data_IF_640709120739
#
_entry.id   IF_640709120739
#
_cell.length_a   1.000
_cell.length_b   1.000
_cell.length_c   1.000
_cell.angle_alpha   90.00
_cell.angle_beta   90.00
_cell.angle_gamma   90.00
#
_symmetry.space_group_name_H-M   'P 1'
#
loop_
_entity.id
_entity.type
_entity.pdbx_description
1 polymer ?
#
# COMPACT_ATOMS: atom_id res chain seq x y z
N UNK A 1 7.39 13.62 17.16
CA UNK A 1 8.46 14.10 16.82
C UNK A 1 8.67 15.11 16.69
N UNK A 2 9.80 15.93 16.23
CA UNK A 2 9.77 17.31 15.16
C UNK A 2 9.32 17.33 13.98
N UNK A 3 9.54 16.17 13.45
CA UNK A 3 9.33 15.85 11.86
C UNK A 3 8.72 14.50 11.75
N UNK A 4 7.86 13.71 10.77
CA UNK A 4 7.49 12.70 10.11
C UNK A 4 6.77 11.85 11.36
N UNK A 5 7.07 10.67 11.07
CA UNK A 5 6.85 9.57 12.16
C UNK A 5 7.59 8.68 12.82
N UNK A 6 6.76 8.24 13.97
CA UNK A 6 8.40 7.92 15.01
C UNK A 6 7.96 6.59 15.54
N UNK A 7 8.61 5.54 15.78
CA UNK A 7 7.57 4.11 16.17
C UNK A 7 8.25 4.58 18.09
N UNK A 8 7.24 4.33 18.91
CA UNK A 8 7.74 5.06 20.38
C UNK A 8 7.21 3.35 21.09
N UNK A 9 7.74 2.63 20.79
CA UNK A 9 7.24 1.08 21.13
C UNK A 9 6.04 0.53 21.82
N UNK A 10 5.77 -0.52 22.33
CA UNK A 10 4.74 -0.89 22.20
C UNK A 10 4.06 -0.37 23.90
N UNK A 11 2.56 -0.55 23.64
CA UNK A 11 1.71 -0.24 24.73
C UNK A 11 0.24 -0.93 24.79
N UNK A 12 -0.09 -0.94 25.93
CA UNK A 12 -0.97 -1.43 26.56
C UNK A 12 -2.53 -0.90 26.93
N UNK A 13 -3.55 -1.24 26.46
CA UNK A 13 -4.48 -0.32 27.36
C UNK A 13 -4.94 -0.75 28.64
N UNK A 14 -5.12 0.12 29.35
CA UNK A 14 -5.59 0.07 31.21
C UNK A 14 -6.98 0.17 31.40
N UNK A 15 -7.14 0.71 30.64
CA UNK A 15 -8.89 1.39 31.15
C UNK A 15 -9.68 1.82 29.53
N UNK A 16 -10.96 1.15 29.25
CA UNK A 16 -11.73 1.92 28.32
C UNK A 16 -13.23 2.40 28.99
N UNK A 17 -13.41 3.12 28.53
CA UNK A 17 -14.92 4.02 28.47
C UNK A 17 -15.72 4.97 27.81
N UNK A 18 -17.15 5.12 27.74
CA UNK A 18 -17.78 6.00 27.00
C UNK A 18 -17.46 7.46 27.73
N UNK A 19 -17.49 8.34 26.96
CA UNK A 19 -17.69 10.20 27.47
C UNK A 19 -18.58 10.65 26.37
N UNK A 20 -18.93 11.60 26.76
CA UNK A 20 -19.55 12.99 25.68
C UNK A 20 -18.19 13.89 25.40
N UNK A 21 -17.83 13.68 23.97
CA UNK A 21 -17.32 14.58 23.44
C UNK A 21 -17.42 15.95 23.64
N UNK A 22 -16.65 17.13 23.05
CA UNK A 22 -16.78 18.17 23.24
C UNK A 22 -17.94 18.98 21.66
N UNK A 23 -18.32 17.51 20.80
CA UNK A 23 -19.02 17.97 20.09
C UNK A 23 -20.96 16.87 20.10
N UNK A 24 -20.75 17.01 21.71
CA UNK A 24 -22.07 16.39 22.14
C UNK A 24 -22.07 15.30 21.91
N UNK A 25 -21.70 14.19 20.84
CA UNK A 25 -21.60 12.78 20.90
C UNK A 25 -21.02 12.18 21.87
N UNK A 26 -21.72 10.64 21.85
CA UNK A 26 -20.79 10.04 22.70
C UNK A 26 -19.32 9.03 22.30
N UNK A 27 -18.40 9.15 22.48
CA UNK A 27 -16.72 8.84 22.17
C UNK A 27 -15.85 7.95 23.20
N UNK A 28 -15.15 6.77 22.98
CA UNK A 28 -15.00 5.95 23.49
C UNK A 28 -13.52 6.65 23.73
N UNK A 29 -13.32 6.27 25.01
CA UNK A 29 -11.79 7.03 25.46
C UNK A 29 -10.95 5.34 26.18
N UNK A 30 -9.44 5.60 25.57
CA UNK A 30 -8.64 4.62 25.82
C UNK A 30 -7.72 4.86 26.72
N UNK A 31 -6.89 4.79 28.02
CA UNK A 31 -6.17 4.43 28.62
C UNK A 31 -4.59 3.62 28.66
N UNK A 32 -3.68 4.43 27.58
CA UNK A 32 -2.41 3.44 27.21
C UNK A 32 -1.76 3.69 28.37
N UNK A 33 -1.10 2.48 28.53
CA UNK A 33 0.39 2.75 28.87
C UNK A 33 1.17 1.96 28.66
N UNK A 34 2.60 2.49 28.51
CA UNK A 34 3.82 1.92 27.59
C UNK A 34 4.44 0.62 28.27
N UNK A 35 4.88 -0.55 27.55
CA UNK A 35 4.96 -1.98 28.30
C UNK A 35 5.80 -2.27 27.16
N UNK A 36 7.15 -1.78 27.32
CA UNK A 36 8.09 -1.77 26.81
C UNK A 36 9.57 -2.02 27.20
N UNK A 37 10.09 -2.70 26.63
CA UNK A 37 11.54 -2.99 27.43
C UNK A 37 12.45 -1.90 26.80
N UNK A 38 12.32 -1.32 25.53
CA UNK A 38 13.08 -0.85 25.13
C UNK A 38 13.03 0.75 25.77
N UNK A 39 14.17 2.08 26.13
CA UNK A 39 14.00 2.81 26.48
C UNK A 39 12.92 3.68 25.89
N UNK A 40 12.36 4.55 26.30
CA UNK A 40 11.67 5.25 25.28
C UNK A 40 11.94 6.22 24.52
N UNK A 41 11.93 6.74 23.36
CA UNK A 41 12.57 7.82 22.35
C UNK A 41 13.09 9.08 22.78
N UNK A 42 12.07 9.59 23.64
CA UNK A 42 12.89 10.94 24.65
C UNK A 42 13.43 11.00 25.39
N UNK A 43 13.47 9.73 26.43
CA UNK A 43 14.81 9.62 27.31
C UNK A 43 15.99 9.57 27.29
N UNK A 44 16.94 9.69 27.89
CA UNK A 44 18.51 9.90 27.85
C UNK A 44 18.79 8.75 27.18
N UNK A 45 18.39 7.84 27.86
CA UNK A 45 18.94 6.34 27.26
C UNK A 45 18.19 6.01 25.94
N UNK A 46 16.78 6.63 25.54
CA UNK A 46 16.69 6.23 24.19
C UNK A 46 17.11 6.81 23.14
N UNK A 47 17.65 8.08 23.72
CA UNK A 47 18.27 9.56 22.33
C UNK A 47 19.97 8.39 22.13
N UNK A 48 20.39 7.83 23.52
CA UNK A 48 21.90 7.36 23.46
C UNK A 48 22.09 6.16 22.58
N UNK A 49 20.48 5.58 22.68
CA UNK A 49 20.34 4.07 21.33
C UNK A 49 20.42 4.28 20.50
N UNK A 50 19.34 5.28 19.91
CA UNK A 50 18.95 5.67 18.46
C UNK A 50 20.51 6.44 18.08
N UNK A 51 21.22 6.76 18.87
CA UNK A 51 22.52 7.33 18.63
C UNK A 51 23.55 6.05 17.79
N UNK A 52 23.34 5.28 18.66
CA UNK A 52 24.41 3.79 18.91
C UNK A 52 23.96 3.24 17.38
N UNK A 53 22.80 3.17 17.32
CA UNK A 53 22.01 2.48 15.97
C UNK A 53 22.43 3.41 14.91
N UNK A 54 22.56 4.59 14.44
CA UNK A 54 22.67 5.11 13.65
C UNK A 54 20.81 5.36 13.03
N UNK A 55 19.87 5.63 13.23
CA UNK A 55 18.89 5.83 13.20
C UNK A 55 18.41 7.25 12.61
N UNK A 56 18.24 7.10 11.59
CA UNK A 56 18.14 8.67 10.54
C UNK A 56 17.00 8.50 9.52
N UNK A 57 16.33 9.54 9.72
CA UNK A 57 14.90 9.88 9.20
C UNK A 57 14.89 8.97 7.82
N UNK A 58 13.88 8.34 7.37
CA UNK A 58 13.62 7.80 6.67
C UNK A 58 12.56 8.32 5.65
N UNK A 59 13.44 8.36 4.18
CA UNK A 59 12.28 8.97 3.00
C UNK A 59 12.13 7.58 2.02
N UNK A 60 10.90 8.15 1.04
CA UNK A 60 10.44 6.88 0.11
C UNK A 60 12.08 7.22 -1.02
N UNK A 61 12.45 6.41 -1.71
CA UNK A 61 13.85 6.94 -2.81
C UNK A 61 13.40 8.05 -3.60
N UNK A 62 12.11 8.12 -4.10
CA UNK A 62 11.61 9.53 -4.89
C UNK A 62 11.35 10.50 -3.96
N UNK A 63 11.69 10.73 -3.02
CA UNK A 63 11.54 12.11 -2.17
C UNK A 63 12.84 12.86 -2.24
N UNK A 64 13.06 13.91 -3.66
CA UNK A 64 14.04 14.73 -3.40
C UNK A 64 13.93 15.43 -2.28
N UNK A 65 14.64 15.92 -1.54
CA UNK A 65 14.58 16.98 -0.12
C UNK A 65 15.96 17.78 -0.66
N UNK A 66 15.12 18.90 -0.91
CA UNK A 66 16.24 20.12 -0.98
C UNK A 66 16.41 20.75 0.14
N UNK A 67 17.98 19.91 0.48
CA UNK A 67 18.35 20.47 1.53
C UNK A 67 18.77 22.13 2.08
N UNK A 68 17.84 23.04 2.14
CA UNK A 68 18.18 23.98 2.37
C UNK A 68 18.20 24.27 3.81
N UNK A 69 19.94 23.66 3.81
CA UNK A 69 20.42 24.61 5.52
C UNK A 69 19.65 25.57 5.67
N UNK A 70 19.21 25.82 6.13
CA UNK A 70 19.06 27.48 7.26
C UNK A 70 19.92 27.63 8.10
N UNK A 71 21.21 28.13 8.08
CA UNK A 71 22.29 28.13 8.53
C UNK A 71 22.14 29.63 8.87
N UNK A 72 21.73 30.01 10.54
CA UNK A 72 21.60 30.81 11.35
C UNK A 72 22.88 31.84 11.02
N UNK A 73 22.92 32.65 9.98
CA UNK A 73 23.92 33.77 10.33
C UNK A 73 23.84 34.43 11.47
N UNK A 74 25.25 34.79 12.14
CA UNK A 74 25.45 36.04 13.51
C UNK A 74 25.50 37.04 12.37
N UNK A 75 25.30 38.69 12.28
CA UNK A 75 25.66 39.56 11.75
C UNK A 75 27.14 40.40 11.36
N UNK A 76 27.42 40.13 10.37
CA UNK A 76 28.97 41.39 10.25
C UNK A 76 28.54 42.40 9.10
N UNK A 77 29.09 43.64 8.82
CA UNK A 77 29.05 44.73 7.61
C UNK A 77 30.35 44.50 7.33
N UNK A 78 30.56 44.51 5.79
CA UNK A 78 31.49 45.04 5.21
C UNK A 78 31.32 45.15 3.47
N UNK A 79 31.43 46.33 3.18
CA UNK A 79 31.71 47.04 1.51
C UNK A 79 32.02 45.97 0.33
N UNK A 80 31.50 46.56 -0.55
CA UNK A 80 31.82 46.73 -2.05
C UNK A 80 32.91 46.18 -2.35
N UNK A 81 32.70 46.23 -3.90
CA UNK A 81 33.27 46.36 -5.64
C UNK A 81 34.01 45.08 -6.16
N UNK A 82 33.83 44.05 -6.49
CA UNK A 82 33.78 44.72 -8.61
C UNK A 82 33.87 44.12 -9.38
N UNK A 83 33.00 44.12 -10.59
CA UNK A 83 33.10 43.74 -11.88
C UNK A 83 34.47 42.63 -12.41
N UNK A 84 34.14 41.52 -12.90
CA UNK A 84 34.85 41.00 -14.40
C UNK A 84 34.53 39.59 -14.40
N UNK A 85 34.50 39.67 -15.96
CA UNK A 85 34.24 38.06 -16.96
C UNK A 85 34.33 37.07 -16.56
N UNK A 86 33.74 36.35 -17.10
CA UNK A 86 33.65 34.70 -17.04
C UNK A 86 34.35 34.63 -18.01
N UNK A 87 35.18 32.95 -17.36
CA UNK A 87 35.44 32.25 -18.86
C UNK A 87 34.93 30.79 -18.35
N UNK A 88 34.26 30.63 -19.93
CA UNK A 88 33.62 29.13 -19.89
C UNK A 88 35.12 28.11 -20.11
N UNK A 89 35.00 26.94 -19.32
CA UNK A 89 35.66 25.65 -19.84
C UNK A 89 34.74 24.71 -19.14
N UNK A 90 34.55 23.90 -20.63
CA UNK A 90 33.97 22.81 -20.84
C UNK A 90 34.70 21.59 -20.07
N UNK A 91 33.64 20.71 -20.35
CA UNK A 91 33.83 19.25 -19.85
C UNK A 91 34.56 18.37 -18.42
N UNK A 92 33.65 17.55 -17.78
CA UNK A 92 33.98 16.43 -17.18
C UNK A 92 32.99 15.74 -16.57
N UNK A 93 31.91 14.85 -17.97
CA UNK A 93 30.71 14.16 -17.38
C UNK A 93 31.42 13.00 -16.06
N UNK A 94 30.98 13.13 -15.24
CA UNK A 94 31.45 11.27 -14.41
C UNK A 94 29.64 10.69 -14.29
N UNK A 95 29.25 10.48 -15.37
CA UNK A 95 28.33 9.52 -15.14
C UNK A 95 28.75 8.57 -14.77
N UNK A 96 28.00 8.85 -12.85
CA UNK A 96 28.01 8.10 -11.96
C UNK A 96 26.71 6.92 -12.27
N UNK A 97 27.17 5.78 -12.73
CA UNK A 97 25.83 4.21 -13.27
C UNK A 97 25.92 4.24 -11.69
N UNK A 98 24.87 4.65 -11.18
CA UNK A 98 24.00 3.77 -9.98
C UNK A 98 23.24 3.48 -10.45
N UNK A 99 23.69 1.60 -10.29
CA UNK A 99 23.15 0.30 -10.93
C UNK A 99 22.08 0.63 -10.00
N UNK A 100 20.97 0.76 -10.04
CA UNK A 100 19.44 0.84 -9.79
C UNK A 100 19.69 -1.03 -9.81
N UNK A 101 19.52 -1.12 -8.68
CA UNK A 101 18.95 -3.01 -7.90
C UNK A 101 18.04 -3.19 -8.05
N UNK A 102 17.62 -3.66 -9.34
CA UNK A 102 16.20 -3.93 -9.69
C UNK A 102 15.80 -4.85 -9.16
N UNK A 103 15.02 -4.85 -8.20
CA UNK A 103 14.27 -5.81 -6.86
C UNK A 103 12.88 -6.44 -7.99
N UNK A 104 13.46 -7.45 -9.08
CA UNK A 104 12.44 -8.16 -9.34
C UNK A 104 11.46 -8.87 -7.98
N UNK A 105 10.69 -8.86 -7.70
CA UNK A 105 9.67 -9.52 -7.11
C UNK A 105 9.44 -10.86 -8.32
N UNK A 106 9.92 -11.96 -7.52
CA UNK A 106 9.42 -13.19 -8.04
C UNK A 106 8.19 -14.02 -7.64
N UNK A 107 7.48 -14.17 -8.46
CA UNK A 107 6.17 -15.29 -7.89
C UNK A 107 6.47 -16.52 -7.50
N UNK A 108 6.20 -17.36 -6.81
CA UNK A 108 6.51 -19.02 -6.20
C UNK A 108 5.95 -19.21 -7.71
N UNK A 109 6.42 -20.83 -7.71
CA UNK A 109 5.82 -21.88 -8.70
C UNK A 109 4.71 -22.14 -8.98
N UNK A 110 4.07 -22.30 -7.47
CA UNK A 110 2.49 -22.67 -7.22
C UNK A 110 1.74 -21.74 -7.29
N UNK A 111 2.02 -20.37 -7.19
CA UNK A 111 1.37 -18.95 -7.77
C UNK A 111 1.32 -18.99 -9.02
N UNK A 112 2.45 -19.14 -9.68
CA UNK A 112 1.97 -18.91 -10.82
C UNK A 112 1.63 -20.29 -12.03
N UNK A 113 1.77 -21.09 -11.38
CA UNK A 113 0.87 -22.33 -11.77
C UNK A 113 -0.52 -22.03 -12.09
N UNK A 114 -0.63 -21.85 -10.20
CA UNK A 114 -2.46 -21.23 -9.73
C UNK A 114 -2.98 -19.95 -10.77
N UNK A 115 -2.08 -18.80 -11.02
CA UNK A 115 -2.69 -17.70 -12.21
C UNK A 115 -2.74 -18.30 -13.16
N UNK A 116 -1.80 -18.89 -14.18
CA UNK A 116 -2.09 -19.91 -15.29
C UNK A 116 -3.14 -20.96 -15.94
N UNK A 117 -3.63 -21.36 -14.37
CA UNK A 117 -4.71 -21.56 -14.61
C UNK A 117 -5.54 -21.34 -14.98
N UNK A 118 -6.08 -20.28 -14.45
CA UNK A 118 -7.44 -19.03 -14.78
C UNK A 118 -7.38 -18.43 -16.56
N UNK A 119 -7.75 -19.06 -17.17
CA UNK A 119 -7.59 -18.80 -18.68
C UNK A 119 -8.99 -17.66 -19.17
N UNK A 120 -9.72 -17.72 -18.08
CA UNK A 120 -10.79 -16.44 -17.89
C UNK A 120 -10.44 -15.10 -17.45
N UNK A 121 -9.25 -15.19 -16.96
CA UNK A 121 -8.95 -13.81 -16.35
C UNK A 121 -7.44 -13.47 -17.17
N UNK A 122 -6.78 -14.34 -18.37
CA UNK A 122 -5.47 -14.41 -18.64
C UNK A 122 -5.50 -12.83 -18.94
N UNK A 123 -6.54 -12.13 -19.37
CA UNK A 123 -5.65 -10.48 -20.03
C UNK A 123 -5.62 -9.88 -18.68
N UNK A 124 -6.12 -10.15 -17.24
CA UNK A 124 -5.89 -9.18 -16.42
C UNK A 124 -4.82 -9.86 -15.52
N UNK A 125 -4.93 -11.02 -15.46
CA UNK A 125 -3.71 -11.91 -15.14
C UNK A 125 -1.93 -11.14 -15.77
N UNK A 126 -2.10 -11.29 -17.60
CA UNK A 126 -1.41 -10.66 -17.69
C UNK A 126 -0.68 -9.34 -17.30
N UNK A 127 -1.39 -8.29 -17.37
CA UNK A 127 -0.93 -7.08 -16.46
C UNK A 127 -0.51 -6.94 -15.08
N UNK A 128 -1.41 -7.57 -14.84
CA UNK A 128 -0.91 -7.86 -12.96
C UNK A 128 0.70 -8.60 -13.25
N UNK A 129 1.13 -9.45 -14.22
CA UNK A 129 1.99 -9.75 -13.85
C UNK A 129 3.31 -8.72 -14.28
N UNK A 130 3.19 -7.87 -14.81
CA UNK A 130 3.75 -6.50 -15.65
C UNK A 130 4.30 -5.99 -14.30
N UNK A 131 3.80 -5.63 -12.90
CA UNK A 131 3.37 -4.92 -11.70
C UNK A 131 5.00 -6.19 -11.04
N UNK A 132 4.92 -7.18 -11.49
CA UNK A 132 6.10 -7.93 -10.36
C UNK A 132 7.29 -7.19 -10.57
N UNK A 133 7.78 -6.26 -11.77
CA UNK A 133 8.95 -5.41 -11.82
C UNK A 133 8.85 -4.19 -10.42
N UNK A 134 7.57 -3.94 -10.31
CA UNK A 134 7.67 -2.72 -9.07
C UNK A 134 7.40 -3.28 -8.03
N UNK A 135 7.48 -4.71 -7.41
CA UNK A 135 7.86 -5.28 -6.12
C UNK A 135 6.96 -6.33 -5.54
N UNK A 136 7.20 -6.70 -4.41
CA UNK A 136 5.65 -7.33 -4.34
C UNK A 136 4.37 -6.94 -3.71
N UNK A 137 4.91 -5.52 -3.06
CA UNK A 137 4.01 -5.11 -2.03
C UNK A 137 2.75 -4.23 -3.63
N UNK A 138 3.48 -3.79 -4.27
CA UNK A 138 2.36 -3.07 -5.41
C UNK A 138 1.95 -4.18 -6.23
N UNK A 139 2.46 -5.41 -6.55
CA UNK A 139 1.96 -6.51 -7.15
C UNK A 139 0.67 -6.86 -6.46
N UNK A 140 0.59 -7.19 -5.20
CA UNK A 140 0.06 -7.69 -3.86
C UNK A 140 -1.40 -6.34 -4.51
N UNK A 141 -0.58 -5.64 -4.01
CA UNK A 141 -1.61 -4.14 -3.64
C UNK A 141 -2.88 -3.99 -5.21
N UNK A 142 -2.17 -4.39 -6.12
CA UNK A 142 -2.92 -3.96 -7.44
C UNK A 142 -3.81 -5.58 -7.97
N UNK A 143 -3.56 -6.73 -7.15
CA UNK A 143 -4.14 -7.93 -7.44
C UNK A 143 -5.22 -7.74 -6.43
N UNK A 144 -5.19 -7.34 -5.25
CA UNK A 144 -6.08 -7.23 -4.29
C UNK A 144 -7.89 -5.68 -4.92
N UNK A 145 -6.98 -4.75 -5.31
CA UNK A 145 -7.71 -4.09 -6.20
C UNK A 145 -8.47 -4.27 -7.19
N UNK A 146 -7.86 -4.85 -8.53
CA UNK A 146 -8.68 -5.49 -9.17
C UNK A 146 -9.48 -6.63 -8.93
N UNK A 147 -9.35 -7.41 -8.16
CA UNK A 147 -10.49 -8.39 -7.82
C UNK A 147 -11.15 -7.89 -6.49
N UNK A 148 -11.79 -6.69 -6.56
CA UNK A 148 -12.37 -6.67 -5.44
C UNK A 148 -13.58 -6.63 -5.63
N UNK A 149 -14.69 -7.00 -5.03
CA UNK A 149 -16.05 -7.46 -5.76
C UNK A 149 -16.65 -5.84 -5.31
N UNK A 150 -17.64 -5.17 -6.42
CA UNK A 150 -18.08 -3.89 -6.25
C UNK A 150 -19.28 -4.02 -5.56
N UNK A 151 -19.78 -5.40 -4.95
CA UNK A 151 -21.08 -5.21 -4.16
C UNK A 151 -20.41 -5.37 -2.30
N UNK A 152 -19.32 -6.12 -2.16
CA UNK A 152 -19.16 -5.97 -0.89
C UNK A 152 -18.12 -5.17 -0.24
N UNK A 153 -17.12 -4.66 -1.56
CA UNK A 153 -15.77 -3.83 -1.42
C UNK A 153 -14.64 -4.44 -0.67
N UNK A 154 -15.03 -5.75 -0.63
CA UNK A 154 -13.86 -6.57 -0.19
C UNK A 154 -13.46 -7.86 -1.23
N UNK A 155 -11.83 -7.68 -1.23
CA UNK A 155 -11.59 -9.38 -2.26
C UNK A 155 -12.17 -9.97 -2.54
N UNK A 156 -12.57 -10.94 -3.44
CA UNK A 156 -13.68 -11.76 -4.10
C UNK A 156 -13.73 -12.59 -3.47
N UNK A 157 -14.74 -13.87 -3.07
CA UNK A 157 -14.84 -14.98 -2.51
C UNK A 157 -16.05 -15.57 -3.20
N UNK A 158 -15.30 -16.48 -3.34
CA UNK A 158 -16.18 -17.75 -4.77
C UNK A 158 -16.81 -16.88 -5.65
N UNK A 159 -15.56 -16.37 -6.72
CA UNK A 159 -15.81 -15.44 -7.62
C UNK A 159 -16.52 -16.21 -8.69
N UNK A 160 -17.54 -15.09 -9.21
CA UNK A 160 -17.99 -15.87 -10.84
C UNK A 160 -17.35 -14.60 -11.70
N UNK A 161 -16.83 -15.33 -12.54
CA UNK A 161 -16.12 -14.43 -14.05
C UNK A 161 -17.09 -14.24 -14.58
N UNK A 162 -17.77 -13.19 -15.11
CA UNK A 162 -18.84 -12.85 -16.10
C UNK A 162 -18.41 -12.78 -17.36
N UNK A 163 -19.20 -12.96 -18.54
CA UNK A 163 -18.67 -13.04 -19.95
C UNK A 163 -18.37 -11.81 -20.14
N UNK A 164 -18.87 -10.79 -19.41
CA UNK A 164 -17.94 -9.03 -20.02
C UNK A 164 -16.91 -8.87 -18.70
N UNK A 165 -16.26 -9.90 -18.68
CA UNK A 165 -14.56 -9.98 -17.80
C UNK A 165 -14.54 -9.45 -16.43
N UNK A 166 -15.71 -9.07 -15.59
CA UNK A 166 -15.68 -8.97 -14.34
C UNK A 166 -15.97 -10.04 -13.61
N UNK A 167 -15.27 -9.65 -12.03
CA UNK A 167 -15.05 -11.17 -11.01
C UNK A 167 -16.26 -10.06 -9.89
N UNK A 168 -17.35 -11.08 -9.20
CA UNK A 168 -18.14 -10.79 -8.09
C UNK A 168 -18.82 -11.86 -7.49
N UNK A 169 -18.30 -11.90 -6.20
CA UNK A 169 -18.41 -13.06 -5.29
C UNK A 169 -20.23 -13.66 -5.55
N UNK A 170 -19.89 -15.30 -5.79
CA UNK A 170 -21.38 -16.11 -6.28
C UNK A 170 -22.21 -15.56 -5.44
N UNK A 171 -22.19 -15.44 -4.16
CA UNK A 171 -23.16 -14.56 -3.12
C UNK A 171 -23.96 -13.17 -3.78
N UNK A 172 -23.22 -12.42 -3.88
CA UNK A 172 -22.93 -11.11 -3.97
C UNK A 172 -24.42 -10.44 -5.38
N UNK A 173 -24.04 -11.74 -6.33
CA UNK A 173 -24.36 -11.79 -7.46
C UNK A 173 -25.55 -12.31 -7.72
N UNK A 174 -26.35 -13.17 -6.95
CA UNK A 174 -27.04 -14.20 -6.56
C UNK A 174 -28.80 -13.18 -6.05
N UNK A 175 -27.92 -12.33 -5.04
CA UNK A 175 -28.63 -11.31 -4.26
C UNK A 175 -29.22 -10.39 -5.50
N UNK A 176 -28.20 -10.16 -6.21
CA UNK A 176 -28.42 -9.09 -7.67
C UNK A 176 -29.78 -9.61 -8.27
N UNK A 177 -29.46 -10.58 -8.36
CA UNK A 177 -31.30 -11.13 -9.48
C UNK A 177 -32.07 -11.93 -8.78
N UNK A 178 -31.73 -12.46 -7.39
CA UNK A 178 -32.76 -12.34 -6.44
C UNK A 178 -33.82 -10.66 -6.51
N UNK A 179 -33.01 -10.01 -6.39
CA UNK A 179 -33.76 -8.42 -6.72
C UNK A 179 -34.48 -8.10 -8.15
N UNK A 180 -33.98 -9.09 -8.74
CA UNK A 180 -34.77 -8.98 -10.82
C UNK A 180 -33.41 -8.11 -11.17
N UNK A 181 -32.60 -7.77 -10.53
CA UNK A 181 -31.27 -7.16 -11.45
C UNK A 181 -30.73 -8.50 -12.03
N UNK A 182 -30.77 -8.73 -13.74
CA UNK A 182 -29.70 -9.59 -14.39
C UNK A 182 -28.71 -8.62 -14.74
N UNK A 183 -28.23 -8.00 -14.88
CA UNK A 183 -27.32 -7.15 -15.16
C UNK A 183 -26.10 -7.20 -14.37
N UNK A 184 -25.10 -7.08 -14.89
CA UNK A 184 -23.63 -7.13 -13.91
C UNK A 184 -23.56 -5.93 -13.54
N UNK A 185 -23.24 -6.42 -12.13
CA UNK A 185 -23.00 -5.22 -11.28
C UNK A 185 -21.89 -4.35 -11.41
N UNK A 186 -20.84 -4.67 -11.97
CA UNK A 186 -19.51 -4.01 -11.95
C UNK A 186 -20.03 -2.91 -13.32
N UNK A 187 -20.82 -3.00 -14.78
CA UNK A 187 -20.55 -2.62 -15.85
C UNK A 187 -21.88 -2.64 -16.45
N UNK A 188 -22.82 -2.91 -15.81
CA UNK A 188 -24.47 -2.94 -16.39
C UNK A 188 -24.23 -4.11 -17.28
N UNK A 189 -23.58 -4.69 -17.98
CA UNK A 189 -23.51 -5.28 -19.59
C UNK A 189 -24.90 -6.57 -19.38
N UNK A 190 -25.86 -6.67 -19.96
CA UNK A 190 -26.79 -7.66 -19.33
C UNK A 190 -26.32 -9.19 -19.86
N UNK A 191 -26.82 -9.73 -18.43
CA UNK A 191 -26.02 -11.49 -18.34
C UNK A 191 -27.37 -12.30 -18.53
N UNK A 192 -28.43 -11.65 -18.46
CA UNK A 192 -30.07 -13.13 -19.08
C UNK A 192 -30.22 -13.56 -17.97
N UNK A 193 -31.52 -13.89 -17.96
CA UNK A 193 -32.04 -14.79 -16.87
C UNK A 193 -31.99 -15.85 -16.22
N UNK A 194 -31.42 -16.82 -17.23
CA UNK A 194 -30.97 -18.02 -17.45
C UNK A 194 -29.19 -17.93 -17.04
N UNK A 195 -28.69 -17.18 -16.38
CA UNK A 195 -27.13 -16.85 -16.18
C UNK A 195 -27.17 -17.92 -14.96
N UNK A 196 -26.11 -18.31 -15.27
CA UNK A 196 -25.10 -19.79 -14.22
C UNK A 196 -23.86 -18.88 -13.59
N UNK A 197 -24.36 -19.41 -12.39
CA UNK A 197 -23.11 -18.32 -11.16
C UNK A 197 -22.42 -19.25 -11.26
N UNK A 198 -21.43 -20.10 -12.44
CA UNK A 198 -20.26 -21.07 -11.76
C UNK A 198 -19.23 -20.23 -10.94
N UNK A 199 -18.67 -20.74 -10.20
CA UNK A 199 -17.31 -20.48 -9.46
C UNK A 199 -16.01 -20.80 -10.28
N UNK A 200 -15.45 -19.32 -10.23
CA UNK A 200 -13.88 -19.77 -10.88
C UNK A 200 -13.51 -20.52 -9.63
N UNK A 201 -12.76 -21.58 -9.27
CA UNK A 201 -12.26 -22.14 -8.93
C UNK A 201 -10.80 -21.92 -9.25
N UNK A 202 -10.28 -21.67 -10.07
CA UNK A 202 -8.78 -21.25 -10.45
C UNK A 202 -8.70 -20.07 -10.14
N UNK A 203 -9.41 -19.05 -10.00
CA UNK A 203 -9.21 -17.88 -9.21
C UNK A 203 -9.35 -17.75 -8.14
N UNK A 204 -10.02 -18.67 -7.37
CA UNK A 204 -9.98 -18.98 -6.47
C UNK A 204 -9.20 -19.17 -5.51
N UNK A 205 -8.21 -20.62 -6.10
CA UNK A 205 -7.35 -21.30 -5.77
C UNK A 205 -6.09 -20.07 -5.60
N UNK A 206 -5.76 -19.20 -6.87
CA UNK A 206 -4.55 -18.05 -7.07
C UNK A 206 -5.00 -17.17 -5.90
N UNK A 207 -6.07 -17.02 -5.99
CA UNK A 207 -6.30 -15.56 -4.52
C UNK A 207 -5.64 -16.46 -3.16
N UNK A 208 -6.35 -17.46 -2.81
CA UNK A 208 -5.91 -18.54 -1.58
C UNK A 208 -4.42 -18.67 -1.28
N UNK A 209 -3.48 -18.58 -2.79
CA UNK A 209 -2.03 -18.89 -2.45
C UNK A 209 -1.27 -16.93 -2.38
N UNK A 210 -1.83 -16.12 -3.24
CA UNK A 210 -1.84 -14.37 -2.68
C UNK A 210 -1.89 -14.00 -1.49
N UNK A 211 -3.51 -14.47 -0.75
CA UNK A 211 -3.97 -13.90 0.30
C UNK A 211 -4.14 -15.28 1.18
N UNK A 212 -3.51 -15.77 1.99
CA UNK A 212 -3.98 -16.62 3.12
C UNK A 212 -4.86 -16.30 3.88
N UNK A 213 -6.26 -17.11 4.44
CA UNK A 213 -6.96 -16.81 5.33
C UNK A 213 -7.99 -15.66 4.78
N UNK A 214 -7.47 -15.43 3.18
CA UNK A 214 -8.95 -13.78 2.99
C UNK A 214 -10.01 -14.41 3.59
N UNK A 215 -10.87 -15.65 3.18
CA UNK A 215 -11.94 -16.39 3.11
C UNK A 215 -12.60 -16.52 4.53
N UNK A 216 -12.18 -15.78 5.64
CA UNK A 216 -12.61 -16.11 7.19
C UNK A 216 -13.23 -14.03 7.11
N UNK A 217 -13.43 -13.67 6.83
CA UNK A 217 -14.18 -12.25 6.22
C UNK A 217 -15.53 -12.41 5.66
N UNK A 218 -15.76 -13.57 4.93
CA UNK A 218 -17.05 -13.57 4.32
C UNK A 218 -18.24 -14.81 4.65
#
# INVERSE_FOLDING_TARGET
PREGNRYDGIYKVVKYYPEYGQSGYKVWRYLLRRDDPTPAPWTKEGKARIASLGLEMQFPDSYEHSTKTKDAKPKAKGKKVSKAKRPREDDDDIEEETKKIKISYSLAEDVMKAISADEVNVKLWTSLKELTSSGQKAFLDKVEEDFTCVCCMSLVYQPVTTPCSHNICQDCIKRSFEASITSCPSCRNELGASFDFQINENLTNALLLLFPGYTANH
#
